data_IF_427220196835
#
_entry.id   IF_427220196835
#
_cell.length_a   1.000
_cell.length_b   1.000
_cell.length_c   1.000
_cell.angle_alpha   90.00
_cell.angle_beta   90.00
_cell.angle_gamma   90.00
#
_symmetry.space_group_name_H-M   'P 1'
#
loop_
_entity.id
_entity.type
_entity.pdbx_description
1 polymer ?
#
# COMPACT_ATOMS: atom_id res chain seq x y z
N UNK A 1 -43.75 -66.37 -26.26
CA UNK A 1 -43.24 -65.45 -27.06
C UNK A 1 -42.30 -64.40 -27.13
N UNK A 2 -41.14 -64.62 -27.50
CA UNK A 2 -40.03 -64.57 -28.20
C UNK A 2 -39.97 -63.29 -28.74
N UNK A 3 -38.96 -62.84 -28.85
CA UNK A 3 -38.09 -61.62 -29.46
C UNK A 3 -37.92 -60.76 -28.39
N UNK A 4 -36.85 -59.48 -28.47
CA UNK A 4 -35.40 -59.46 -29.65
C UNK A 4 -34.32 -59.61 -28.23
N UNK A 5 -33.10 -60.39 -28.71
CA UNK A 5 -31.46 -59.52 -28.64
C UNK A 5 -31.13 -59.24 -29.90
N UNK A 6 -31.09 -57.64 -29.40
CA UNK A 6 -30.01 -57.29 -30.33
C UNK A 6 -28.51 -56.64 -29.87
N UNK A 7 -27.13 -57.03 -30.44
CA UNK A 7 -26.31 -56.36 -29.40
C UNK A 7 -25.60 -55.16 -30.33
N UNK A 8 -24.86 -54.46 -29.47
CA UNK A 8 -23.68 -53.94 -30.47
C UNK A 8 -23.73 -53.22 -31.36
N UNK A 9 -23.57 -51.54 -31.53
CA UNK A 9 -22.86 -50.27 -31.84
C UNK A 9 -22.15 -49.63 -30.54
N UNK A 10 -20.92 -49.80 -31.09
CA UNK A 10 -19.52 -49.53 -30.62
C UNK A 10 -19.49 -48.17 -31.61
N UNK A 11 -19.18 -47.00 -30.69
CA UNK A 11 -18.89 -45.48 -31.37
C UNK A 11 -18.26 -44.88 -30.06
N UNK A 12 -16.83 -44.81 -29.88
CA UNK A 12 -16.24 -43.87 -29.08
C UNK A 12 -16.53 -42.43 -29.74
N UNK A 13 -15.82 -41.46 -29.24
CA UNK A 13 -16.42 -39.78 -29.30
C UNK A 13 -17.65 -39.59 -28.21
N UNK A 14 -17.45 -38.77 -27.42
CA UNK A 14 -16.63 -37.34 -26.89
C UNK A 14 -16.69 -37.03 -25.45
N UNK A 15 -15.29 -37.21 -25.08
CA UNK A 15 -15.24 -36.23 -23.94
C UNK A 15 -15.26 -34.32 -23.91
N UNK A 16 -16.97 -33.90 -23.72
CA UNK A 16 -17.24 -32.85 -24.02
C UNK A 16 -18.79 -32.75 -23.32
N UNK A 17 -18.76 -31.68 -22.11
CA UNK A 17 -17.88 -30.48 -21.82
C UNK A 17 -18.41 -30.57 -20.18
N UNK A 18 -17.36 -30.86 -19.54
CA UNK A 18 -17.48 -29.86 -18.04
C UNK A 18 -16.76 -28.49 -18.13
N UNK A 19 -17.41 -27.43 -19.41
CA UNK A 19 -17.11 -26.16 -18.81
C UNK A 19 -17.57 -25.25 -17.68
N UNK A 20 -17.03 -25.81 -17.04
CA UNK A 20 -17.25 -24.67 -15.62
C UNK A 20 -16.99 -23.44 -16.26
N UNK A 21 -17.87 -22.75 -16.10
CA UNK A 21 -17.74 -21.01 -16.82
C UNK A 21 -17.44 -20.86 -15.13
N UNK A 22 -16.24 -20.50 -15.27
CA UNK A 22 -15.36 -19.32 -14.09
C UNK A 22 -16.18 -18.54 -15.08
N UNK A 23 -17.15 -17.94 -14.57
CA UNK A 23 -17.56 -16.45 -14.23
C UNK A 23 -16.17 -15.77 -14.00
N UNK A 24 -15.11 -15.17 -14.40
CA UNK A 24 -14.00 -13.90 -14.05
C UNK A 24 -15.12 -13.16 -13.46
N UNK A 25 -15.18 -13.28 -12.20
CA UNK A 25 -15.44 -12.00 -11.90
C UNK A 25 -14.25 -11.25 -11.47
N UNK A 26 -13.72 -10.20 -12.58
CA UNK A 26 -12.66 -9.58 -12.19
C UNK A 26 -13.66 -8.19 -11.99
N UNK A 27 -14.29 -7.85 -10.98
CA UNK A 27 -14.06 -6.57 -10.12
C UNK A 27 -12.55 -6.19 -10.71
N UNK A 28 -12.17 -5.30 -11.80
CA UNK A 28 -10.64 -5.11 -12.01
C UNK A 28 -10.05 -3.85 -10.47
N UNK A 29 -11.30 -3.34 -9.96
CA UNK A 29 -11.07 -2.46 -9.13
C UNK A 29 -10.78 -2.86 -7.81
N UNK A 30 -10.10 -2.66 -6.87
CA UNK A 30 -9.41 -2.26 -5.48
C UNK A 30 -11.13 -2.02 -4.40
N UNK A 31 -11.32 -2.59 -3.40
CA UNK A 31 -11.88 -2.41 -2.32
C UNK A 31 -11.80 -1.49 -1.52
N UNK A 32 -12.06 -0.39 -2.17
CA UNK A 32 -11.38 0.80 -1.03
C UNK A 32 -12.31 1.44 -0.06
N UNK A 33 -11.31 1.69 1.51
CA UNK A 33 -12.56 2.59 2.00
C UNK A 33 -12.85 3.45 1.65
N UNK A 34 -14.11 4.16 2.73
CA UNK A 34 -14.34 5.38 2.21
C UNK A 34 -14.15 6.13 3.79
N UNK A 35 -13.70 7.50 3.32
CA UNK A 35 -13.26 7.57 4.61
C UNK A 35 -14.46 8.50 5.74
N UNK A 36 -15.21 8.87 4.63
CA UNK A 36 -16.71 9.10 5.24
C UNK A 36 -17.81 7.76 6.63
N UNK A 37 -17.23 6.58 6.26
CA UNK A 37 -17.46 5.20 7.20
C UNK A 37 -16.65 4.78 8.62
N UNK A 38 -15.12 5.85 8.54
CA UNK A 38 -14.56 5.43 9.55
C UNK A 38 -14.53 6.18 10.74
N UNK A 39 -16.40 6.58 11.09
CA UNK A 39 -16.47 6.84 12.19
C UNK A 39 -15.63 8.13 12.67
N UNK A 40 -15.44 9.49 11.89
CA UNK A 40 -14.55 10.25 12.35
C UNK A 40 -15.97 11.26 13.13
N UNK A 41 -15.25 12.18 14.38
CA UNK A 41 -16.19 13.33 14.86
C UNK A 41 -16.17 14.23 13.66
N UNK A 42 -17.31 15.77 13.65
CA UNK A 42 -17.37 16.71 12.93
C UNK A 42 -15.94 17.47 12.89
N UNK A 43 -15.93 17.39 13.77
CA UNK A 43 -13.96 18.64 14.42
C UNK A 43 -13.17 17.67 12.95
N UNK A 44 -13.28 16.63 12.94
CA UNK A 44 -11.90 15.48 12.21
C UNK A 44 -12.69 15.68 10.88
N UNK A 45 -13.96 15.79 10.23
CA UNK A 45 -14.60 15.56 9.00
C UNK A 45 -13.81 17.06 8.34
N UNK A 46 -13.77 17.81 9.07
CA UNK A 46 -13.83 19.17 8.09
C UNK A 46 -12.33 19.73 7.79
N UNK A 47 -11.26 18.47 8.63
CA UNK A 47 -10.14 18.47 7.97
C UNK A 47 -9.95 17.57 7.14
N UNK A 48 -10.45 16.99 6.69
CA UNK A 48 -10.41 15.80 5.82
C UNK A 48 -10.02 16.63 4.68
N UNK A 49 -10.73 17.64 4.10
CA UNK A 49 -10.76 18.52 2.86
C UNK A 49 -9.68 18.94 2.54
N UNK A 50 -8.61 18.88 3.56
CA UNK A 50 -7.23 19.73 3.49
C UNK A 50 -6.00 18.69 3.36
N UNK A 51 -6.57 17.34 3.71
CA UNK A 51 -5.60 16.54 3.58
C UNK A 51 -5.13 16.00 1.95
N UNK A 52 -3.55 15.99 1.57
CA UNK A 52 -3.59 15.52 0.58
C UNK A 52 -4.14 13.59 -0.19
N UNK A 53 -4.83 13.46 -0.97
CA UNK A 53 -5.07 12.31 -1.54
C UNK A 53 -4.18 11.91 -2.60
N UNK A 54 -4.75 10.62 -2.94
CA UNK A 54 -3.94 9.65 -3.56
C UNK A 54 -2.28 9.74 -4.07
N UNK A 55 -2.09 9.60 -4.82
CA UNK A 55 -0.56 9.07 -4.72
C UNK A 55 0.08 10.41 -4.68
N UNK A 56 -0.19 11.89 -4.38
CA UNK A 56 0.71 12.85 -3.33
C UNK A 56 0.87 12.11 -1.84
N UNK A 57 0.18 11.84 -1.51
CA UNK A 57 0.57 10.90 -0.23
C UNK A 57 1.93 10.25 -0.22
N UNK A 58 2.34 9.32 -1.60
CA UNK A 58 3.69 8.93 -1.34
C UNK A 58 4.57 9.74 -1.17
N UNK A 59 4.45 11.14 -1.48
CA UNK A 59 5.55 12.00 -1.20
C UNK A 59 6.04 12.42 0.43
N UNK A 60 7.27 12.38 1.11
CA UNK A 60 7.75 12.47 2.13
C UNK A 60 7.33 13.66 3.00
N UNK A 61 6.90 14.72 2.51
CA UNK A 61 6.49 16.19 2.77
C UNK A 61 5.09 15.98 3.36
N UNK A 62 4.14 15.81 2.21
CA UNK A 62 3.15 15.57 1.75
C UNK A 62 2.08 14.75 3.23
N UNK A 63 2.94 13.89 3.05
CA UNK A 63 2.43 11.96 3.44
C UNK A 63 3.00 13.16 5.37
N UNK A 64 3.97 13.68 5.88
CA UNK A 64 4.43 13.75 6.81
C UNK A 64 2.92 14.96 7.31
N UNK A 65 3.15 15.91 6.72
CA UNK A 65 2.01 17.56 6.51
C UNK A 65 0.31 16.65 6.81
N UNK A 66 0.36 15.33 6.30
CA UNK A 66 -1.04 15.10 5.99
C UNK A 66 -1.34 14.34 7.67
N UNK A 67 -0.30 13.61 8.27
CA UNK A 67 -0.26 13.19 9.61
C UNK A 67 0.03 14.39 10.60
N UNK A 68 0.65 15.44 10.20
CA UNK A 68 0.41 16.50 11.30
C UNK A 68 -0.81 16.89 11.27
N UNK A 69 -1.78 17.06 10.29
CA UNK A 69 -3.00 17.56 10.28
C UNK A 69 -3.88 16.81 10.71
N UNK A 70 -3.73 15.60 10.50
CA UNK A 70 -4.40 15.03 11.17
C UNK A 70 -4.40 14.52 12.54
N UNK A 71 -3.49 14.38 13.13
CA UNK A 71 -3.11 14.02 14.69
C UNK A 71 -3.49 15.61 15.45
N UNK A 72 -2.99 16.83 14.43
CA UNK A 72 -3.30 17.74 15.74
C UNK A 72 -4.46 18.10 15.92
N UNK A 73 -5.55 17.78 14.88
CA UNK A 73 -7.33 18.19 14.88
C UNK A 73 -7.50 15.95 15.72
N UNK A 74 -6.84 15.63 16.74
CA UNK A 74 -7.06 14.91 17.72
C UNK A 74 -7.33 13.44 17.07
N UNK A 75 -7.30 13.26 16.14
CA UNK A 75 -7.06 11.44 15.19
C UNK A 75 -6.14 10.82 16.25
N UNK A 76 -6.51 9.38 16.77
CA UNK A 76 -5.75 8.40 17.18
C UNK A 76 -4.38 8.17 16.07
N UNK A 77 -3.41 7.23 16.83
CA UNK A 77 -2.99 6.87 16.07
C UNK A 77 -3.40 5.81 14.81
N UNK A 78 -4.40 4.76 14.82
CA UNK A 78 -4.85 3.73 14.09
C UNK A 78 -5.79 4.66 13.12
N UNK A 79 -6.90 5.62 13.61
CA UNK A 79 -7.54 6.70 12.99
C UNK A 79 -6.82 7.39 11.74
N UNK A 80 -5.48 7.45 11.82
CA UNK A 80 -4.74 8.36 11.15
C UNK A 80 -4.60 7.30 10.12
N UNK A 81 -3.96 6.25 10.49
CA UNK A 81 -3.28 5.07 9.52
C UNK A 81 -4.43 4.72 8.38
N UNK A 82 -5.81 4.59 9.39
CA UNK A 82 -6.90 4.15 8.52
C UNK A 82 -7.21 5.62 7.59
N UNK A 83 -7.45 6.25 7.55
CA UNK A 83 -7.58 7.65 6.56
C UNK A 83 -6.76 7.74 5.52
N UNK A 84 -5.44 7.66 5.81
CA UNK A 84 -4.37 8.21 5.00
C UNK A 84 -4.68 6.70 3.91
N UNK A 85 -4.80 5.56 4.20
CA UNK A 85 -5.03 4.41 3.50
C UNK A 85 -6.56 4.88 2.91
N UNK A 86 -7.69 5.46 3.43
CA UNK A 86 -8.72 5.19 2.56
C UNK A 86 -8.64 6.64 1.38
N UNK A 87 -7.85 7.61 1.70
CA UNK A 87 -7.61 8.86 0.93
C UNK A 87 -6.48 7.95 -0.23
N UNK A 88 -5.81 7.03 -0.47
CA UNK A 88 -4.72 6.33 -1.07
C UNK A 88 -5.56 5.46 -1.70
N UNK A 89 -5.85 4.67 -1.41
CA UNK A 89 -6.48 3.61 -1.93
C UNK A 89 -7.22 3.62 -3.49
N UNK A 90 -8.37 5.15 -3.17
CA UNK A 90 -8.94 4.82 -4.63
C UNK A 90 -8.28 5.22 -6.01
N UNK A 91 -6.90 6.17 -5.46
CA UNK A 91 -5.71 6.65 -6.64
C UNK A 91 -5.32 5.32 -7.25
N UNK A 92 -4.81 3.78 -6.48
CA UNK A 92 -4.74 3.05 -6.95
C UNK A 92 -5.52 2.00 -7.71
N UNK A 93 -7.00 2.02 -7.40
CA UNK A 93 -7.77 1.78 -7.84
C UNK A 93 -8.10 2.06 -8.60
N UNK A 94 -8.01 3.29 -9.44
CA UNK A 94 -8.46 3.83 -10.79
C UNK A 94 -7.16 3.58 -11.59
N UNK A 95 -6.26 2.87 -11.34
CA UNK A 95 -5.12 2.88 -12.34
C UNK A 95 -5.22 1.84 -12.86
N UNK A 96 -5.50 1.98 -14.16
CA UNK A 96 -5.77 1.36 -15.09
C UNK A 96 -4.36 0.68 -16.00
N UNK A 97 -3.36 1.27 -15.76
CA UNK A 97 -1.83 0.75 -15.94
C UNK A 97 -1.68 -0.32 -14.83
N UNK A 98 -2.47 -0.53 -13.34
CA UNK A 98 -1.76 -1.61 -12.91
C UNK A 98 -2.68 -3.22 -12.99
N UNK A 99 -2.51 -3.97 -12.55
CA UNK A 99 -3.02 -5.21 -12.20
C UNK A 99 -3.43 -5.37 -11.11
N UNK A 100 -4.57 -6.00 -10.96
CA UNK A 100 -5.26 -6.28 -9.74
C UNK A 100 -3.86 -6.56 -8.33
N UNK A 101 -2.83 -7.60 -8.94
CA UNK A 101 -1.98 -7.96 -7.84
C UNK A 101 -1.13 -6.50 -7.60
N UNK A 102 -0.90 -5.83 -8.28
CA UNK A 102 0.02 -4.99 -8.28
C UNK A 102 -0.63 -3.74 -7.80
N UNK A 103 -1.42 -3.49 -8.03
CA UNK A 103 -2.91 -2.61 -6.97
C UNK A 103 -2.56 -2.87 -5.39
N UNK A 104 -2.90 -4.52 -5.18
CA UNK A 104 -2.76 -4.61 -3.93
C UNK A 104 -1.00 -4.80 -2.90
N UNK A 105 -0.40 -5.00 -3.86
CA UNK A 105 0.80 -4.69 -3.65
C UNK A 105 0.90 -3.85 -3.29
N UNK A 106 0.65 -2.05 -3.79
CA UNK A 106 1.54 -1.15 -4.11
C UNK A 106 0.39 -0.29 -2.50
N UNK A 107 -1.02 -0.77 -2.30
CA UNK A 107 -1.56 -0.25 -1.27
C UNK A 107 -0.77 -0.79 -0.04
N UNK A 108 -0.64 -1.98 -0.09
CA UNK A 108 0.37 -2.94 1.05
C UNK A 108 0.97 -2.06 1.62
N UNK A 109 2.49 -2.05 0.76
CA UNK A 109 3.26 -0.74 0.75
C UNK A 109 3.05 0.83 1.43
N UNK A 110 2.27 1.17 0.63
CA UNK A 110 1.87 2.63 1.64
C UNK A 110 1.34 2.52 2.66
N UNK A 111 0.36 1.27 3.47
CA UNK A 111 -0.22 1.36 4.33
C UNK A 111 1.07 0.78 5.16
N UNK A 112 2.08 0.06 4.54
CA UNK A 112 3.29 -0.33 5.82
C UNK A 112 4.12 0.94 6.10
N UNK A 113 4.52 1.96 5.32
CA UNK A 113 5.09 3.05 4.90
C UNK A 113 4.33 4.15 6.42
N UNK A 114 2.77 4.33 6.08
CA UNK A 114 2.06 5.21 6.62
C UNK A 114 2.11 4.66 8.31
N UNK A 115 2.04 3.28 8.52
CA UNK A 115 1.89 2.93 9.77
C UNK A 115 3.17 3.25 10.80
N UNK A 116 4.51 3.25 9.56
CA UNK A 116 6.25 3.60 10.13
C UNK A 116 5.80 5.03 10.48
N UNK A 117 5.19 6.28 9.96
CA UNK A 117 5.35 7.40 9.68
C UNK A 117 4.71 7.72 10.99
N UNK A 118 3.65 7.02 10.94
CA UNK A 118 2.47 7.68 12.05
C UNK A 118 3.26 7.36 13.51
N UNK A 119 3.86 6.14 13.78
CA UNK A 119 4.04 5.79 14.81
C UNK A 119 5.47 6.40 15.51
N UNK A 120 6.48 7.09 13.97
CA UNK A 120 7.62 8.05 14.19
C UNK A 120 7.27 9.41 14.84
N UNK A 121 6.44 9.90 14.22
CA UNK A 121 5.35 11.23 14.84
C UNK A 121 5.26 11.52 16.10
N UNK A 122 5.29 10.55 16.71
CA UNK A 122 4.77 10.70 18.28
C UNK A 122 6.02 11.35 18.94
N UNK A 123 7.34 11.66 17.94
CA UNK A 123 7.95 12.71 18.34
C UNK A 123 8.26 13.48 17.34
N UNK A 124 7.85 14.72 17.60
CA UNK A 124 7.10 15.58 16.54
C UNK A 124 7.93 16.31 15.57
N UNK A 125 9.29 16.04 15.45
CA UNK A 125 10.61 16.83 14.81
C UNK A 125 11.11 15.86 13.84
N UNK A 126 10.87 14.58 13.81
CA UNK A 126 11.75 13.25 12.96
C UNK A 126 11.27 12.95 11.50
N UNK A 127 11.52 13.92 10.37
CA UNK A 127 10.96 13.14 9.14
C UNK A 127 12.11 12.00 8.91
N UNK A 128 11.11 10.47 8.27
CA UNK A 128 11.84 9.80 8.14
C UNK A 128 11.65 9.29 7.08
N UNK A 129 12.82 9.10 6.33
CA UNK A 129 13.18 8.12 4.79
C UNK A 129 13.30 7.20 5.29
N UNK A 130 12.65 6.05 4.94
CA UNK A 130 12.55 4.69 4.16
C UNK A 130 12.85 4.03 3.35
N UNK A 131 14.42 4.32 2.95
CA UNK A 131 15.17 4.02 1.78
C UNK A 131 15.75 2.33 1.80
N UNK A 132 14.94 1.10 0.87
CA UNK A 132 15.51 0.46 1.44
C UNK A 132 17.22 0.14 0.66
N UNK A 133 17.98 0.00 1.03
CA UNK A 133 19.17 -0.48 1.01
C UNK A 133 20.11 -1.74 0.24
N UNK A 134 20.69 -2.03 -0.70
CA UNK A 134 21.29 -3.27 -1.00
C UNK A 134 21.74 -3.80 0.35
N UNK A 135 22.03 -4.98 0.67
CA UNK A 135 23.41 -5.27 1.77
C UNK A 135 24.70 -4.85 1.54
N UNK A 136 25.34 -4.70 0.35
CA UNK A 136 26.11 -4.34 -0.10
C UNK A 136 26.46 -2.85 0.54
N UNK A 137 25.68 -1.98 -0.12
CA UNK A 137 26.10 -0.56 0.08
C UNK A 137 25.80 -0.44 1.55
N UNK A 138 24.80 -0.82 2.50
CA UNK A 138 24.75 -0.82 4.09
C UNK A 138 25.67 -1.10 4.57
N UNK A 139 26.63 -2.13 3.82
CA UNK A 139 27.90 -2.27 4.47
C UNK A 139 28.80 -1.21 4.32
N UNK A 140 28.95 -0.81 2.74
CA UNK A 140 30.00 0.22 2.12
C UNK A 140 29.48 1.65 3.73
N UNK A 141 28.14 1.74 3.61
CA UNK A 141 27.76 3.07 4.62
C UNK A 141 28.17 2.71 5.99
N UNK A 142 28.10 1.63 6.32
CA UNK A 142 28.48 1.41 7.79
C UNK A 142 30.19 1.65 7.94
N UNK A 143 31.04 0.94 6.73
CA UNK A 143 32.32 0.71 6.67
C UNK A 143 33.09 2.71 6.39
N UNK A 144 32.08 3.58 6.02
CA UNK A 144 32.54 4.63 5.73
C UNK A 144 31.90 5.60 6.90
N UNK A 145 31.14 5.49 7.72
CA UNK A 145 30.44 5.93 9.35
C UNK A 145 31.86 5.22 9.84
N UNK A 146 32.11 4.30 10.18
CA UNK A 146 32.96 3.77 11.34
C UNK A 146 34.56 4.52 10.78
N UNK A 147 34.79 4.74 9.62
CA UNK A 147 36.28 5.55 9.13
C UNK A 147 36.02 7.01 9.77
N UNK A 148 34.88 7.54 9.83
CA UNK A 148 34.62 9.04 10.21
C UNK A 148 34.61 9.29 11.92
N UNK A 149 34.73 7.89 12.35
CA UNK A 149 33.91 7.68 13.87
C UNK A 149 32.67 8.02 14.30
N UNK A 150 31.77 8.17 12.99
CA UNK A 150 30.45 8.46 13.27
C UNK A 150 29.47 6.95 13.43
N UNK A 151 28.16 7.26 13.84
CA UNK A 151 27.13 5.69 13.73
C UNK A 151 26.71 6.20 12.43
N UNK A 152 25.78 5.07 11.65
CA UNK A 152 25.62 4.76 10.49
C UNK A 152 24.75 5.74 10.09
N UNK A 153 23.63 6.35 11.46
CA UNK A 153 22.57 7.07 11.23
C UNK A 153 23.12 8.99 10.82
N UNK A 154 24.06 9.01 11.65
CA UNK A 154 24.79 10.11 11.79
C UNK A 154 25.42 10.23 10.39
N UNK A 155 26.04 9.23 10.17
CA UNK A 155 27.36 9.24 8.46
C UNK A 155 25.82 9.79 7.62
N UNK A 156 24.60 9.20 7.59
CA UNK A 156 23.73 9.34 6.95
C UNK A 156 22.75 10.31 6.55
N UNK A 157 22.93 11.18 7.39
CA UNK A 157 22.50 12.55 8.57
C UNK A 157 23.53 13.70 7.38
N UNK A 158 24.71 13.28 7.96
CA UNK A 158 25.47 14.21 7.40
C UNK A 158 25.61 14.58 5.58
N UNK A 159 25.81 13.02 5.55
CA UNK A 159 25.71 12.94 3.70
C UNK A 159 24.41 14.09 3.09
N UNK A 160 23.10 13.49 3.63
CA UNK A 160 22.14 13.68 3.03
C UNK A 160 21.90 15.37 2.98
N UNK A 161 22.66 15.94 4.28
CA UNK A 161 22.98 17.42 4.91
C UNK A 161 23.32 18.17 3.53
N UNK A 162 24.95 17.53 3.03
CA UNK A 162 26.01 18.11 2.33
C UNK A 162 25.10 17.91 1.18
N UNK A 163 24.36 17.02 0.81
CA UNK A 163 24.10 16.71 -0.81
C UNK A 163 23.15 17.76 -1.26
N UNK A 164 22.38 18.63 -0.66
CA UNK A 164 21.65 19.36 -0.59
C UNK A 164 21.42 21.05 -0.41
N UNK A 165 22.98 21.28 -0.23
CA UNK A 165 23.35 22.47 0.20
C UNK A 165 24.51 23.00 -0.52
#
# INVERSE_FOLDING_TARGET
MRRNILALVVCAIGFLANLAGFNEAHAQGLECPNPGDLGTSPLEADVEQLVPKGYTLEQPSDLQSAIWLLREHGMSIDDTINHLVAYYCPAVSADAGLSHAQMVERVQQFAKNARLQVFATNNVEDIIYNVPLDPTVAQLAADAAKKKGLTVEQWIKTTVENAVQ
#
